data_IF_191423532759
#
_entry.id   IF_191423532759
#
_cell.length_a   1.000
_cell.length_b   1.000
_cell.length_c   1.000
_cell.angle_alpha   90.00
_cell.angle_beta   90.00
_cell.angle_gamma   90.00
#
_symmetry.space_group_name_H-M   'P 1'
#
loop_
_entity.id
_entity.type
_entity.pdbx_description
1 polymer ?
#
# COMPACT_ATOMS: atom_id res chain seq x y z
N UNK A 1 1.22 16.09 74.14
CA UNK A 1 0.96 17.02 73.06
C UNK A 1 0.74 15.97 71.99
N UNK A 2 -0.46 16.12 71.00
CA UNK A 2 0.25 15.56 70.52
C UNK A 2 -0.53 16.60 69.12
N UNK A 3 0.47 15.92 68.03
CA UNK A 3 0.39 17.54 66.85
C UNK A 3 -0.55 17.14 65.89
N UNK A 4 -1.60 17.83 65.37
CA UNK A 4 -2.46 17.53 64.27
C UNK A 4 -2.19 16.84 62.92
N UNK A 5 -2.63 15.79 62.51
CA UNK A 5 -2.66 15.37 61.72
C UNK A 5 -2.95 16.61 60.06
N UNK A 6 -2.19 16.36 59.16
CA UNK A 6 -2.46 16.98 57.67
C UNK A 6 -3.60 16.28 57.49
N UNK A 7 -4.79 17.28 56.80
CA UNK A 7 -6.07 16.98 56.25
C UNK A 7 -5.46 16.51 55.08
N UNK A 8 -5.97 15.57 54.73
CA UNK A 8 -5.34 14.74 53.08
C UNK A 8 -6.72 14.89 52.26
N UNK A 9 -6.83 15.35 51.05
CA UNK A 9 -8.21 15.57 50.16
C UNK A 9 -7.83 14.16 49.61
N UNK A 10 -8.66 12.95 49.69
CA UNK A 10 -8.96 12.07 48.80
C UNK A 10 -9.30 12.37 47.98
N UNK A 11 -9.49 12.63 46.10
CA UNK A 11 -10.07 12.63 45.47
C UNK A 11 -10.07 11.28 44.91
N UNK A 12 -11.39 10.86 45.35
CA UNK A 12 -11.82 9.51 44.84
C UNK A 12 -12.44 10.10 43.54
N UNK A 13 -11.79 9.55 42.47
CA UNK A 13 -11.78 9.61 40.86
C UNK A 13 -13.38 8.85 40.84
N UNK A 14 -14.25 9.00 41.40
CA UNK A 14 -15.94 8.08 40.73
C UNK A 14 -15.90 8.50 39.47
N UNK A 15 -16.03 7.52 38.35
CA UNK A 15 -16.18 7.49 37.61
C UNK A 15 -15.07 7.34 36.43
N UNK A 16 -14.34 6.37 36.57
CA UNK A 16 -14.47 5.63 35.11
C UNK A 16 -14.62 6.02 33.88
N UNK A 17 -14.79 6.99 33.13
CA UNK A 17 -15.61 7.41 31.94
C UNK A 17 -15.16 5.65 31.02
N UNK A 18 -15.53 4.85 31.55
CA UNK A 18 -15.83 4.01 30.79
C UNK A 18 -17.60 3.83 29.92
N UNK A 19 -17.31 4.69 29.19
CA UNK A 19 -18.68 5.32 28.05
C UNK A 19 -18.12 4.02 26.92
N UNK A 20 -18.69 2.54 27.36
CA UNK A 20 -19.00 1.74 26.22
C UNK A 20 -20.03 2.19 25.12
N UNK A 21 -19.42 3.04 23.93
CA UNK A 21 -20.37 3.47 23.07
C UNK A 21 -20.38 2.19 22.42
N UNK A 22 -21.41 1.98 22.61
CA UNK A 22 -22.65 0.24 22.05
C UNK A 22 -22.47 0.63 20.23
N UNK A 23 -21.30 -0.08 19.84
CA UNK A 23 -21.54 0.08 18.10
C UNK A 23 -22.58 -0.68 17.90
N UNK A 24 -23.32 -0.03 17.31
CA UNK A 24 -24.47 -0.73 16.67
C UNK A 24 -23.87 -0.95 15.34
N UNK A 25 -23.59 -1.94 15.43
CA UNK A 25 -23.73 -3.12 14.05
C UNK A 25 -24.79 -2.88 13.27
N UNK A 26 -24.80 -1.44 12.49
CA UNK A 26 -25.76 -1.06 11.31
C UNK A 26 -25.78 -2.96 11.02
N UNK A 27 -26.98 -3.79 10.43
CA UNK A 27 -26.91 -4.40 9.57
C UNK A 27 -26.75 -4.07 8.07
N UNK A 28 -25.77 -4.86 7.11
CA UNK A 28 -25.86 -4.04 5.65
C UNK A 28 -27.09 -4.86 5.53
N UNK A 29 -27.92 -4.10 4.89
CA UNK A 29 -29.23 -4.68 4.42
C UNK A 29 -28.69 -5.02 2.73
N UNK A 30 -28.44 -6.63 2.43
CA UNK A 30 -27.92 -7.20 1.32
C UNK A 30 -28.53 -6.97 0.20
N UNK A 31 -29.05 -5.80 -0.26
CA UNK A 31 -29.48 -5.48 -1.30
C UNK A 31 -28.14 -4.98 -2.10
N UNK A 32 -28.28 -5.73 -3.24
CA UNK A 32 -27.24 -5.46 -4.11
C UNK A 32 -27.77 -3.57 -4.84
N UNK A 33 -27.28 -2.80 -5.34
CA UNK A 33 -28.26 -1.72 -5.65
C UNK A 33 -28.05 -2.34 -7.21
N UNK A 34 -29.09 -2.35 -7.55
CA UNK A 34 -29.48 -2.39 -8.79
C UNK A 34 -29.39 -1.13 -9.59
N UNK A 35 -28.28 -1.14 -10.69
CA UNK A 35 -28.12 0.10 -11.24
C UNK A 35 -29.21 0.90 -11.87
N UNK A 36 -30.02 1.57 -11.22
CA UNK A 36 -31.03 2.24 -11.70
C UNK A 36 -30.30 2.88 -13.38
N UNK A 37 -30.47 2.24 -14.29
CA UNK A 37 -30.22 3.39 -15.41
C UNK A 37 -31.11 4.34 -15.92
N UNK A 38 -31.37 5.41 -15.37
CA UNK A 38 -31.95 6.49 -15.13
C UNK A 38 -31.83 6.98 -16.80
N UNK A 39 -32.60 6.55 -18.02
CA UNK A 39 -32.82 6.49 -19.09
C UNK A 39 -33.20 8.41 -19.68
N UNK A 40 -31.62 9.12 -19.28
CA UNK A 40 -32.28 10.33 -19.03
C UNK A 40 -31.64 10.72 -20.34
N UNK A 41 -33.00 10.79 -21.43
CA UNK A 41 -32.79 12.01 -23.10
C UNK A 41 -32.55 13.14 -23.01
N UNK A 42 -30.81 13.01 -22.42
CA UNK A 42 -30.29 14.58 -22.08
C UNK A 42 -29.23 14.08 -23.31
N UNK A 43 -28.36 15.37 -23.71
CA UNK A 43 -27.54 15.56 -24.57
C UNK A 43 -26.14 14.89 -22.88
N UNK A 44 -25.94 13.86 -23.35
CA UNK A 44 -24.54 14.01 -22.70
C UNK A 44 -23.23 14.32 -22.64
N UNK A 45 -23.49 15.67 -22.08
CA UNK A 45 -22.31 16.30 -22.18
C UNK A 45 -20.92 15.68 -21.51
N UNK A 46 -19.84 15.05 -22.16
CA UNK A 46 -18.59 14.64 -21.65
C UNK A 46 -18.51 15.01 -20.59
N UNK A 47 -18.65 13.70 -19.65
CA UNK A 47 -17.70 14.29 -17.97
C UNK A 47 -16.52 13.29 -17.84
N UNK A 48 -15.72 13.89 -17.76
CA UNK A 48 -14.33 13.11 -17.47
C UNK A 48 -14.26 12.13 -16.18
N UNK A 49 -14.86 12.60 -15.41
CA UNK A 49 -15.34 11.68 -14.09
C UNK A 49 -16.27 10.74 -14.18
N UNK A 50 -17.23 10.54 -15.25
CA UNK A 50 -17.54 9.80 -15.68
C UNK A 50 -17.21 8.75 -16.68
N UNK A 51 -16.47 9.30 -17.51
CA UNK A 51 -16.31 8.72 -18.50
C UNK A 51 -14.29 7.45 -17.88
N UNK A 52 -13.97 8.01 -16.92
CA UNK A 52 -13.08 7.59 -15.77
C UNK A 52 -13.63 6.25 -15.31
N UNK A 53 -14.83 6.89 -14.88
CA UNK A 53 -15.33 5.24 -13.53
C UNK A 53 -15.79 4.40 -14.79
N UNK A 54 -16.12 4.88 -16.01
CA UNK A 54 -16.81 3.87 -17.17
C UNK A 54 -15.30 3.01 -17.53
N UNK A 55 -14.93 3.77 -17.96
CA UNK A 55 -13.21 2.70 -18.07
C UNK A 55 -12.76 1.58 -17.43
N UNK A 56 -12.92 2.51 -16.05
CA UNK A 56 -12.17 1.76 -14.83
C UNK A 56 -13.34 0.24 -14.69
N UNK A 57 -14.62 0.18 -14.14
CA UNK A 57 -15.62 -0.35 -14.14
C UNK A 57 -15.37 -1.32 -15.38
N UNK A 58 -15.28 -1.24 -16.94
CA UNK A 58 -15.05 -2.00 -17.98
C UNK A 58 -13.94 -2.90 -17.66
N UNK A 59 -12.54 -2.60 -17.35
CA UNK A 59 -11.47 -3.07 -17.02
C UNK A 59 -11.67 -4.12 -16.28
N UNK A 60 -12.97 -3.90 -15.04
CA UNK A 60 -12.90 -4.60 -14.43
C UNK A 60 -13.89 -5.86 -14.17
N UNK A 61 -14.22 -5.99 -14.91
CA UNK A 61 -15.34 -6.70 -15.39
C UNK A 61 -14.84 -8.25 -16.21
N UNK A 62 -13.62 -7.79 -16.59
CA UNK A 62 -12.86 -9.28 -17.31
C UNK A 62 -11.97 -10.38 -16.51
N UNK A 63 -11.59 -9.12 -15.13
CA UNK A 63 -11.17 -10.43 -14.00
C UNK A 63 -11.60 -11.48 -13.65
N UNK A 64 -11.05 -12.42 -12.87
CA UNK A 64 -11.81 -13.60 -12.12
C UNK A 64 -12.42 -13.18 -10.80
N UNK A 65 -13.22 -13.66 -10.69
CA UNK A 65 -13.75 -13.45 -9.33
C UNK A 65 -13.29 -12.70 -7.60
N UNK A 66 -12.15 -13.73 -7.98
CA UNK A 66 -11.68 -13.39 -6.23
C UNK A 66 -10.79 -12.26 -6.66
N UNK A 67 -10.02 -11.94 -8.10
CA UNK A 67 -9.35 -10.63 -8.09
C UNK A 67 -10.28 -9.46 -8.46
N UNK A 68 -11.47 -9.55 -8.92
CA UNK A 68 -12.71 -8.18 -9.40
C UNK A 68 -13.17 -8.30 -7.93
N UNK A 69 -13.35 -8.71 -6.70
CA UNK A 69 -13.89 -8.45 -5.72
C UNK A 69 -12.65 -7.61 -5.11
N UNK A 70 -11.04 -7.54 -5.42
CA UNK A 70 -9.92 -7.08 -4.49
C UNK A 70 -10.04 -5.92 -5.38
N UNK A 71 -10.16 -6.27 -6.63
CA UNK A 71 -10.21 -4.38 -7.48
C UNK A 71 -11.09 -3.36 -7.26
N UNK A 72 -12.65 -4.17 -7.09
CA UNK A 72 -13.76 -3.35 -6.80
C UNK A 72 -13.62 -2.54 -5.31
N UNK A 73 -13.10 -2.85 -4.29
CA UNK A 73 -13.02 -2.53 -3.31
C UNK A 73 -11.92 -1.58 -3.27
N UNK A 74 -10.48 -1.61 -4.23
CA UNK A 74 -9.63 -0.32 -4.49
C UNK A 74 -10.52 0.61 -5.18
N UNK A 75 -11.54 0.41 -6.24
CA UNK A 75 -11.84 1.21 -7.04
C UNK A 75 -12.72 1.90 -6.43
N UNK A 76 -13.50 1.33 -5.25
CA UNK A 76 -14.47 2.26 -4.65
C UNK A 76 -13.69 2.86 -3.46
N UNK A 77 -12.23 2.80 -3.03
CA UNK A 77 -11.34 3.50 -2.29
C UNK A 77 -10.61 4.86 -2.52
N UNK A 78 -10.52 4.57 -4.34
CA UNK A 78 -10.23 5.79 -5.30
C UNK A 78 -11.15 6.73 -5.31
N UNK A 79 -12.65 6.03 -5.44
CA UNK A 79 -13.45 7.64 -5.51
C UNK A 79 -13.98 7.89 -4.22
N UNK A 80 -13.09 7.54 -3.20
CA UNK A 80 -13.55 8.36 -1.25
C UNK A 80 -14.13 7.42 -1.13
N UNK A 81 -14.90 6.28 -1.14
CA UNK A 81 -14.98 5.30 -0.12
C UNK A 81 -14.27 4.91 1.06
N UNK A 82 -14.54 4.89 2.19
CA UNK A 82 -13.89 4.47 3.30
C UNK A 82 -12.92 3.10 3.44
N UNK A 83 -11.79 3.16 3.41
CA UNK A 83 -11.01 1.43 3.37
C UNK A 83 -11.79 0.71 4.20
N UNK A 84 -11.41 -0.79 4.06
CA UNK A 84 -12.29 -1.54 4.82
C UNK A 84 -11.13 -1.71 6.42
N UNK A 85 -11.61 -2.16 7.49
CA UNK A 85 -11.33 -2.12 8.58
C UNK A 85 -10.27 -3.40 8.71
N UNK A 86 -9.01 -3.23 9.03
CA UNK A 86 -7.93 -4.47 9.00
C UNK A 86 -8.88 -5.30 10.14
N UNK A 87 -8.71 -6.64 9.55
CA UNK A 87 -8.40 -7.46 11.19
C UNK A 87 -7.94 -7.08 12.57
N UNK A 88 -8.55 -7.70 13.74
CA UNK A 88 -7.90 -7.69 14.71
C UNK A 88 -7.06 -8.32 15.04
N UNK A 89 -6.23 -8.01 15.71
CA UNK A 89 -4.39 -8.86 15.70
C UNK A 89 -3.99 -8.17 17.64
N UNK A 90 -3.58 -9.38 17.68
CA UNK A 90 -2.50 -9.09 18.80
C UNK A 90 -1.79 -8.30 19.02
N UNK A 91 -0.81 -7.55 19.64
CA UNK A 91 0.02 -6.48 19.18
C UNK A 91 1.27 -6.92 19.48
N UNK A 92 1.67 -7.66 19.66
CA UNK A 92 2.93 -8.35 19.98
C UNK A 92 3.00 -9.39 18.51
N UNK A 93 1.75 -9.94 17.95
CA UNK A 93 1.99 -10.12 16.39
C UNK A 93 1.72 -9.28 15.53
N UNK A 94 1.49 -8.28 15.78
CA UNK A 94 1.43 -7.10 14.72
C UNK A 94 2.62 -6.56 14.88
N UNK A 95 3.03 -6.61 15.69
CA UNK A 95 4.34 -5.80 15.57
C UNK A 95 5.78 -6.62 15.13
N UNK A 96 5.49 -7.82 15.42
CA UNK A 96 6.77 -8.62 14.52
C UNK A 96 6.50 -8.91 13.33
N UNK A 97 5.17 -8.81 12.60
CA UNK A 97 4.63 -8.53 11.47
C UNK A 97 5.51 -7.34 10.57
N UNK A 98 5.67 -6.27 11.43
CA UNK A 98 5.69 -4.78 10.96
C UNK A 98 7.51 -4.64 10.94
N UNK A 99 7.90 -5.93 12.41
CA UNK A 99 9.43 -5.34 12.19
C UNK A 99 10.04 -6.51 10.77
N UNK A 100 8.95 -8.19 10.45
CA UNK A 100 9.74 -8.60 9.26
C UNK A 100 9.40 -8.26 7.98
N UNK A 101 8.05 -7.45 8.07
CA UNK A 101 8.03 -6.62 6.60
C UNK A 101 9.34 -5.31 6.15
N UNK A 102 9.33 -4.60 7.18
CA UNK A 102 10.77 -4.14 7.36
C UNK A 102 12.18 -4.36 6.69
N UNK A 103 12.27 -5.30 7.12
CA UNK A 103 13.58 -6.20 6.90
C UNK A 103 13.64 -6.94 5.04
N UNK A 104 12.19 -7.28 5.15
CA UNK A 104 12.03 -7.80 3.45
C UNK A 104 11.93 -6.77 2.57
N UNK A 105 11.97 -5.85 3.11
CA UNK A 105 11.22 -4.48 2.12
C UNK A 105 12.85 -3.89 1.98
N UNK A 106 13.73 -3.71 3.01
CA UNK A 106 15.09 -3.49 2.82
C UNK A 106 16.02 -4.54 1.99
N UNK A 107 15.83 -5.56 2.42
CA UNK A 107 16.11 -6.63 1.28
C UNK A 107 15.95 -6.83 -0.75
N UNK A 108 14.71 -6.20 -0.59
CA UNK A 108 14.19 -6.01 -1.96
C UNK A 108 14.78 -4.86 -2.43
N UNK A 109 14.35 -3.50 -1.94
CA UNK A 109 15.25 -2.57 -2.15
C UNK A 109 17.02 -2.69 -2.37
N UNK A 110 17.86 -3.35 -1.50
CA UNK A 110 18.98 -4.17 -1.58
C UNK A 110 18.90 -4.94 -3.09
N UNK A 111 18.13 -6.05 -3.32
CA UNK A 111 18.22 -6.54 -4.61
C UNK A 111 17.86 -5.92 -5.77
N UNK A 112 17.25 -4.78 -5.70
CA UNK A 112 16.63 -3.80 -6.96
C UNK A 112 18.16 -2.93 -7.17
N UNK A 113 18.89 -2.53 -6.12
CA UNK A 113 20.36 -1.52 -5.97
C UNK A 113 20.97 -2.51 -6.73
N UNK A 114 21.37 -3.70 -6.61
CA UNK A 114 22.30 -4.83 -6.70
C UNK A 114 22.29 -4.61 -8.70
N UNK A 115 20.22 -5.39 -9.04
CA UNK A 115 20.41 -5.58 -10.15
C UNK A 115 20.96 -4.28 -11.00
N UNK A 116 20.19 -3.16 -10.69
CA UNK A 116 20.77 -2.09 -11.36
C UNK A 116 22.11 -1.51 -11.63
N UNK A 117 22.99 -1.81 -10.70
CA UNK A 117 24.20 -1.20 -10.58
C UNK A 117 25.07 -2.57 -11.37
N UNK A 118 24.33 -3.92 -11.58
CA UNK A 118 24.75 -5.29 -12.71
C UNK A 118 24.61 -4.70 -13.95
N UNK A 119 23.68 -4.12 -14.37
CA UNK A 119 22.31 -3.76 -15.83
C UNK A 119 23.66 -2.59 -15.82
N UNK A 120 24.50 -1.52 -15.25
CA UNK A 120 25.66 -0.53 -15.88
C UNK A 120 26.86 -1.51 -16.10
N UNK A 121 26.76 -2.09 -16.91
CA UNK A 121 28.42 -2.49 -16.77
C UNK A 121 29.30 -1.72 -16.92
N UNK A 122 30.68 -1.84 -16.46
CA UNK A 122 31.42 -0.82 -16.34
C UNK A 122 32.25 -0.74 -18.10
N UNK A 123 31.63 0.12 -18.88
CA UNK A 123 32.14 0.60 -20.11
C UNK A 123 33.70 0.71 -20.16
N UNK A 124 34.70 0.79 -19.02
CA UNK A 124 35.91 0.66 -18.74
C UNK A 124 37.00 -0.62 -19.21
N UNK A 125 36.51 -1.65 -19.26
CA UNK A 125 36.82 -2.71 -19.72
C UNK A 125 37.06 -3.02 -20.56
N UNK A 126 36.29 -2.30 -21.69
CA UNK A 126 36.46 -2.81 -23.20
C UNK A 126 37.41 -2.26 -23.98
N UNK A 127 37.58 -0.99 -23.58
CA UNK A 127 39.09 -0.42 -24.44
C UNK A 127 40.92 -1.33 -23.99
N UNK A 128 40.87 -1.50 -22.92
CA UNK A 128 41.74 -1.76 -22.42
C UNK A 128 42.26 -3.45 -23.08
N UNK A 129 41.20 -3.97 -23.34
CA UNK A 129 41.27 -5.39 -24.38
C UNK A 129 42.06 -5.23 -25.59
N UNK A 130 41.36 -3.81 -26.32
CA UNK A 130 41.40 -3.51 -27.52
C UNK A 130 43.24 -2.72 -27.81
N UNK A 131 43.37 -2.13 -26.77
CA UNK A 131 44.50 -1.71 -26.65
C UNK A 131 45.72 -2.54 -26.14
N UNK A 132 45.64 -3.93 -25.57
CA UNK A 132 46.28 -4.82 -25.36
C UNK A 132 46.35 -5.82 -26.52
N UNK A 133 45.34 -5.98 -27.40
CA UNK A 133 45.20 -7.21 -28.60
C UNK A 133 46.50 -5.95 -29.61
N UNK A 134 46.19 -4.53 -30.04
CA UNK A 134 46.93 -3.98 -30.58
C UNK A 134 48.63 -4.08 -30.31
N UNK A 135 49.16 -3.92 -29.06
CA UNK A 135 50.59 -4.13 -28.96
C UNK A 135 51.18 -5.52 -29.09
N UNK A 136 50.30 -6.38 -28.94
CA UNK A 136 50.76 -8.26 -29.28
C UNK A 136 50.69 -7.99 -30.47
N UNK A 137 49.45 -7.17 -31.25
CA UNK A 137 49.58 -7.45 -33.21
C UNK A 137 50.96 -6.30 -33.58
N UNK A 138 51.73 -5.17 -33.15
CA UNK A 138 53.06 -4.70 -33.64
C UNK A 138 53.62 -5.10 -33.11
N UNK A 139 53.85 -6.12 -31.70
CA UNK A 139 54.99 -7.35 -31.52
C UNK A 139 55.59 -8.38 -32.50
N UNK A 140 54.52 -8.58 -33.02
CA UNK A 140 54.28 -9.94 -34.16
C UNK A 140 54.74 -9.59 -35.33
N UNK A 141 54.91 -7.80 -35.86
CA UNK A 141 55.46 -7.56 -37.33
C UNK A 141 56.85 -7.33 -36.74
N UNK A 142 57.18 -6.84 -36.23
CA UNK A 142 58.95 -6.65 -36.00
C UNK A 142 59.95 -7.82 -35.67
N UNK A 143 59.18 -9.55 -36.02
CA UNK A 143 60.25 -10.15 -36.23
C UNK A 143 59.86 -11.30 -37.30
#
# INVERSE_FOLDING_TARGET
MAAPIPQCDVVCFSERFCGKKSVKRNEVPAEEPQPSEVSSNKPKIFNYTKARYEVMRFGLSGFEKEKQIKTKVAMAIRLGAKPPRKEYKNYKVLMQEKLQKKLEEKERKKKEEKHHLQTIKPRKKRNLKKYKKQLLQASKQEN
#
